data_IF_503673520051
#
_entry.id   IF_503673520051
#
_cell.length_a   1.000
_cell.length_b   1.000
_cell.length_c   1.000
_cell.angle_alpha   90.00
_cell.angle_beta   90.00
_cell.angle_gamma   90.00
#
_symmetry.space_group_name_H-M   'P 1'
#
loop_
_entity.id
_entity.type
_entity.pdbx_description
1 polymer ?
#
# COMPACT_ATOMS: atom_id res chain seq x y z
N UNK A 1 -12.80 6.32 6.78
CA UNK A 1 -12.35 5.80 5.68
C UNK A 1 -11.59 5.13 5.85
N UNK A 2 -11.73 3.39 5.49
CA UNK A 2 -10.42 2.05 6.37
C UNK A 2 -9.73 2.07 5.23
N UNK A 3 -8.12 3.01 5.64
CA UNK A 3 -7.02 2.42 4.76
C UNK A 3 -6.88 0.96 4.63
N UNK A 4 -6.73 0.59 3.10
CA UNK A 4 -6.88 -0.58 2.54
C UNK A 4 -5.04 -0.90 2.33
N UNK A 5 -4.36 -1.45 2.75
CA UNK A 5 -2.77 -2.27 1.78
C UNK A 5 -2.82 -3.24 1.45
N UNK A 6 -2.56 -3.10 -0.03
CA UNK A 6 -2.28 -4.56 -0.18
C UNK A 6 -1.26 -4.96 -0.79
N UNK A 7 -0.31 -5.97 0.30
CA UNK A 7 0.80 -6.53 0.11
C UNK A 7 0.87 -7.86 -0.81
N UNK A 8 1.59 -7.96 -1.44
CA UNK A 8 2.26 -9.14 -2.29
C UNK A 8 3.22 -10.19 -1.89
N UNK A 9 3.08 -11.07 -1.53
CA UNK A 9 4.49 -11.68 -1.18
C UNK A 9 4.75 -12.74 -1.98
N UNK A 10 5.92 -13.12 -2.09
CA UNK A 10 6.57 -14.09 -2.94
C UNK A 10 5.78 -15.47 -1.85
N UNK A 11 5.06 -16.48 -2.79
CA UNK A 11 5.13 -17.99 -1.92
C UNK A 11 5.90 -18.49 -0.77
N UNK A 12 7.37 -18.57 -1.80
CA UNK A 12 8.37 -19.50 -1.21
C UNK A 12 8.93 -18.87 -0.08
N UNK A 13 8.69 -16.96 -0.38
CA UNK A 13 9.35 -16.57 0.70
C UNK A 13 8.58 -16.25 1.60
N UNK A 14 7.11 -16.24 1.55
CA UNK A 14 6.11 -16.30 2.47
C UNK A 14 6.80 -17.20 3.70
N UNK A 15 6.90 -18.13 2.94
CA UNK A 15 6.98 -19.96 3.60
C UNK A 15 7.98 -19.67 4.94
N UNK A 16 9.50 -19.40 4.48
CA UNK A 16 10.57 -19.13 5.09
C UNK A 16 10.08 -18.03 6.31
N UNK A 17 9.09 -17.01 6.09
CA UNK A 17 8.91 -16.15 6.87
C UNK A 17 7.99 -16.35 8.18
N UNK A 18 7.24 -17.57 7.47
CA UNK A 18 6.66 -18.40 8.60
C UNK A 18 7.19 -19.39 8.99
N UNK A 19 8.33 -19.77 8.84
CA UNK A 19 9.07 -20.87 10.13
C UNK A 19 10.19 -19.40 10.80
N UNK A 20 10.31 -18.20 10.80
CA UNK A 20 10.67 -17.25 11.56
C UNK A 20 9.26 -16.22 11.69
N UNK A 21 8.65 -16.29 12.77
CA UNK A 21 7.76 -15.43 13.26
C UNK A 21 8.08 -13.98 13.53
N UNK A 22 9.35 -13.72 14.06
CA UNK A 22 9.97 -12.53 14.21
C UNK A 22 10.53 -11.83 13.00
N UNK A 23 11.02 -12.90 12.18
CA UNK A 23 11.56 -11.88 11.11
C UNK A 23 9.99 -11.53 10.19
N UNK A 24 8.81 -12.35 10.08
CA UNK A 24 7.52 -11.83 9.68
C UNK A 24 6.89 -10.84 10.52
N UNK A 25 7.50 -10.28 11.49
CA UNK A 25 6.28 -9.01 12.27
C UNK A 25 7.56 -7.79 11.44
N UNK A 26 8.80 -8.01 11.73
CA UNK A 26 9.67 -7.00 11.35
C UNK A 26 9.67 -6.73 9.29
N UNK A 27 9.40 -7.29 8.65
CA UNK A 27 9.09 -7.25 7.68
C UNK A 27 7.94 -6.53 7.70
N UNK A 28 6.74 -7.02 8.06
CA UNK A 28 4.93 -6.35 7.83
C UNK A 28 4.98 -5.01 8.61
N UNK A 29 6.05 -4.53 9.85
CA UNK A 29 6.27 -3.72 10.65
C UNK A 29 7.06 -3.03 8.99
N UNK A 30 7.79 -3.00 8.80
CA UNK A 30 8.51 -1.99 7.76
C UNK A 30 7.83 -1.99 6.52
N UNK A 31 7.30 -2.91 6.39
CA UNK A 31 6.03 -2.38 4.48
C UNK A 31 5.11 -1.65 5.62
N UNK A 32 4.69 -1.56 6.12
CA UNK A 32 3.11 -1.11 6.96
C UNK A 32 3.77 0.46 7.02
N UNK A 33 4.99 0.56 7.81
CA UNK A 33 5.73 2.02 8.37
C UNK A 33 6.42 2.63 8.22
N UNK A 34 7.72 1.74 7.44
CA UNK A 34 8.89 2.87 7.44
C UNK A 34 8.80 3.16 5.45
N UNK A 35 7.92 2.80 4.58
CA UNK A 35 7.74 2.77 3.00
C UNK A 35 6.81 4.07 2.81
N UNK A 36 6.26 4.42 3.72
CA UNK A 36 5.08 5.76 3.50
C UNK A 36 5.17 6.73 2.36
N UNK A 37 6.58 7.53 2.40
CA UNK A 37 6.79 8.35 1.47
C UNK A 37 7.06 7.88 -0.14
N UNK A 38 7.98 6.74 -0.11
CA UNK A 38 8.15 6.09 -1.67
C UNK A 38 6.72 5.32 -1.60
N UNK A 39 5.82 5.18 -0.88
CA UNK A 39 4.68 4.68 -1.45
C UNK A 39 3.96 5.88 -2.09
N UNK A 40 3.47 6.78 -1.08
CA UNK A 40 2.85 7.75 -2.00
C UNK A 40 3.49 8.56 -2.86
N UNK A 41 4.81 8.50 -3.53
CA UNK A 41 5.00 9.06 -5.00
C UNK A 41 4.68 7.96 -5.74
N UNK A 42 5.06 6.22 -5.48
CA UNK A 42 4.87 5.42 -6.64
C UNK A 42 3.37 4.91 -7.03
N UNK A 43 2.57 5.25 -5.39
CA UNK A 43 0.80 5.34 -5.55
C UNK A 43 0.38 6.78 -6.76
N UNK A 44 1.28 7.81 -6.75
CA UNK A 44 1.15 9.20 -7.23
C UNK A 44 0.80 8.80 -9.04
N UNK A 45 2.45 7.75 -9.20
CA UNK A 45 2.69 7.55 -10.62
C UNK A 45 1.92 6.33 -10.54
N UNK A 46 0.94 5.63 -10.28
CA UNK A 46 0.10 4.53 -10.91
C UNK A 46 0.94 3.20 -10.78
N UNK A 47 2.14 3.37 -9.64
CA UNK A 47 3.26 1.94 -9.83
C UNK A 47 2.99 1.24 -8.40
N UNK A 48 3.25 0.32 -8.43
CA UNK A 48 3.49 -0.94 -7.08
C UNK A 48 4.88 -0.48 -6.50
N UNK A 49 5.05 -0.32 -5.35
CA UNK A 49 6.53 -0.03 -4.66
C UNK A 49 6.71 -1.49 -4.69
N UNK A 50 7.98 -2.13 -5.31
CA UNK A 50 8.91 -2.96 -5.28
C UNK A 50 9.71 -2.82 -3.89
N UNK A 51 9.56 -4.08 -3.05
CA UNK A 51 10.65 -3.97 -1.79
C UNK A 51 11.84 -5.20 -1.89
N UNK A 52 11.85 -5.66 -3.04
CA UNK A 52 12.73 -6.30 -2.57
C UNK A 52 12.38 -8.01 -2.43
N UNK A 53 13.11 -9.29 -2.45
CA UNK A 53 13.06 -10.46 -1.93
C UNK A 53 11.32 -10.94 -2.36
N UNK A 54 10.69 -10.43 -3.12
CA UNK A 54 9.60 -11.16 -3.46
C UNK A 54 8.71 -10.21 -2.81
N UNK A 55 8.72 -9.33 -1.75
CA UNK A 55 7.51 -8.52 -1.39
C UNK A 55 7.29 -7.07 -2.58
N UNK A 56 6.09 -6.95 -2.65
CA UNK A 56 5.66 -5.61 -3.45
C UNK A 56 4.37 -4.96 -3.01
N UNK A 57 4.14 -3.37 -2.91
CA UNK A 57 3.21 -2.99 -2.13
C UNK A 57 2.40 -2.75 -3.40
N UNK A 58 1.20 -3.33 -4.31
CA UNK A 58 0.30 -2.91 -4.71
C UNK A 58 -0.21 -1.13 -4.60
N UNK A 59 -0.94 -1.27 -3.75
CA UNK A 59 -1.80 -0.54 -3.25
C UNK A 59 -2.47 0.32 -2.22
N UNK A 60 -1.95 1.38 -1.82
CA UNK A 60 -1.98 2.03 -0.71
C UNK A 60 -2.67 3.63 -0.80
N UNK A 61 -4.36 3.46 -0.71
CA UNK A 61 -4.80 5.08 -0.52
C UNK A 61 -5.12 5.59 0.64
N UNK A 62 -4.00 6.68 1.00
CA UNK A 62 -4.03 6.94 2.51
C UNK A 62 -5.43 8.28 2.85
N UNK A 63 -5.45 8.79 1.62
CA UNK A 63 -6.43 9.84 1.88
C UNK A 63 -7.01 10.07 0.44
N UNK A 64 -8.13 10.11 0.07
CA UNK A 64 -9.20 10.28 -1.03
C UNK A 64 -9.03 11.86 -0.95
N UNK A 65 -8.19 12.69 -1.17
CA UNK A 65 -8.68 14.11 -1.60
C UNK A 65 -9.77 14.57 -2.55
N UNK A 66 -10.29 13.88 -3.02
CA UNK A 66 -11.25 14.42 -3.85
C UNK A 66 -12.70 14.23 -2.96
N UNK A 67 -13.16 15.53 -2.91
CA UNK A 67 -14.31 16.11 -2.46
C UNK A 67 -15.29 16.20 -3.59
N UNK A 68 -15.98 15.22 -3.76
CA UNK A 68 -17.05 15.28 -5.06
C UNK A 68 -18.52 15.52 -4.35
N UNK A 69 -19.01 16.70 -4.57
CA UNK A 69 -19.87 17.66 -4.42
C UNK A 69 -20.79 17.30 -5.44
N UNK A 70 -22.18 16.38 -5.58
CA UNK A 70 -23.18 16.20 -6.49
C UNK A 70 -24.31 17.49 -6.45
N UNK A 71 -24.13 17.79 -7.43
CA UNK A 71 -25.79 19.31 -6.95
C UNK A 71 -26.87 18.55 -8.09
N UNK A 72 -27.93 19.11 -8.10
CA UNK A 72 -29.18 18.38 -8.92
C UNK A 72 -28.73 19.30 -10.33
N UNK A 73 -27.47 20.21 -10.25
CA UNK A 73 -26.98 20.78 -11.50
C UNK A 73 -26.07 20.63 -12.17
N UNK A 74 -24.95 19.48 -11.52
CA UNK A 74 -23.97 18.95 -12.42
C UNK A 74 -22.84 18.60 -11.24
N UNK A 75 -21.88 17.60 -12.05
CA UNK A 75 -20.37 17.71 -10.94
C UNK A 75 -19.47 18.94 -10.94
N UNK A 76 -19.19 19.07 -9.68
CA UNK A 76 -17.78 19.68 -9.86
C UNK A 76 -16.82 19.15 -9.25
N UNK A 77 -15.28 19.44 -9.72
CA UNK A 77 -14.02 18.81 -9.51
C UNK A 77 -13.98 20.16 -9.04
N UNK A 78 -13.44 20.09 -8.19
CA UNK A 78 -12.41 21.11 -7.32
C UNK A 78 -10.60 21.36 -7.59
#
# INVERSE_FOLDING_TARGET
MSTRTVIEINHDFLHRLLDDPAALAVTLRSVCCDHQAELNDDNGRGRPLDLGGGIRIVHRRHHSDDARFVTKHGDIDL
#
